data_IF_457634387570
#
_entry.id   IF_457634387570
#
_cell.length_a   1.000
_cell.length_b   1.000
_cell.length_c   1.000
_cell.angle_alpha   90.00
_cell.angle_beta   90.00
_cell.angle_gamma   90.00
#
_symmetry.space_group_name_H-M   'P 1'
#
loop_
_entity.id
_entity.type
_entity.pdbx_description
1 polymer ?
#
# COMPACT_ATOMS: atom_id res chain seq x y z
N UNK A 1 21.34 12.21 -10.48
CA UNK A 1 20.40 11.44 -9.72
C UNK A 1 19.42 11.75 -11.01
N UNK A 2 18.31 10.49 -11.77
CA UNK A 2 17.38 10.20 -11.94
C UNK A 2 16.26 10.77 -10.82
N UNK A 3 15.74 11.86 -10.99
CA UNK A 3 14.59 12.42 -10.42
C UNK A 3 13.32 11.02 -10.80
N UNK A 4 12.87 10.86 -9.27
CA UNK A 4 12.11 9.81 -9.52
C UNK A 4 10.68 10.23 -10.06
N UNK A 5 10.09 9.97 -10.97
CA UNK A 5 8.56 10.37 -11.00
C UNK A 5 7.80 9.36 -10.87
N UNK A 6 7.08 9.11 -9.84
CA UNK A 6 5.99 8.76 -9.60
C UNK A 6 4.62 8.93 -10.46
N UNK A 7 3.95 8.21 -10.95
CA UNK A 7 2.71 8.60 -11.66
C UNK A 7 1.65 9.77 -10.95
N UNK A 8 0.87 10.59 -11.79
CA UNK A 8 -0.19 11.38 -10.67
C UNK A 8 -1.11 10.36 -10.07
N UNK A 9 -1.60 9.10 -11.09
CA UNK A 9 -2.51 8.18 -10.42
C UNK A 9 -2.13 7.61 -9.28
N UNK A 10 -0.91 6.99 -9.47
CA UNK A 10 -0.55 6.75 -7.87
C UNK A 10 -1.02 7.63 -6.87
N UNK A 11 -0.33 8.95 -7.11
CA UNK A 11 -0.48 9.89 -5.89
C UNK A 11 -1.75 10.54 -5.50
N UNK A 12 -2.39 9.98 -6.28
CA UNK A 12 -4.15 10.52 -6.22
C UNK A 12 -4.56 9.10 -4.88
N UNK A 13 -4.19 7.88 -5.83
CA UNK A 13 -4.45 6.78 -4.61
C UNK A 13 -3.95 6.52 -3.65
N UNK A 14 -2.80 6.83 -3.70
CA UNK A 14 -2.38 7.13 -1.93
C UNK A 14 -3.11 7.87 -1.09
N UNK A 15 -3.36 9.37 -1.70
CA UNK A 15 -4.18 10.36 -1.49
C UNK A 15 -5.45 9.49 -0.51
N UNK A 16 -6.21 8.99 -1.07
CA UNK A 16 -7.05 8.08 -0.96
C UNK A 16 -7.46 7.14 -0.33
N UNK A 17 -6.34 6.46 0.27
CA UNK A 17 -5.64 5.67 1.19
C UNK A 17 -5.37 6.44 2.78
N UNK A 18 -4.53 7.39 2.29
CA UNK A 18 -4.36 8.37 3.67
C UNK A 18 -5.43 8.68 4.40
N UNK A 19 -6.68 9.20 3.31
CA UNK A 19 -7.95 10.01 3.71
C UNK A 19 -8.30 8.96 4.88
N UNK A 20 -8.66 7.81 4.38
CA UNK A 20 -9.35 6.59 5.22
C UNK A 20 -8.55 6.03 6.55
N UNK A 21 -7.31 6.17 6.48
CA UNK A 21 -6.28 5.99 7.62
C UNK A 21 -6.23 6.87 8.69
N UNK A 22 -6.71 8.06 8.37
CA UNK A 22 -6.76 9.44 9.08
C UNK A 22 -7.74 9.49 9.97
N UNK A 23 -8.95 8.85 9.50
CA UNK A 23 -10.79 8.93 9.84
C UNK A 23 -10.19 8.01 11.35
N UNK A 24 -11.55 8.83 12.23
CA UNK A 24 -11.38 7.70 13.69
C UNK A 24 -13.29 8.22 14.17
N UNK A 25 -13.82 7.40 14.00
CA UNK A 25 -13.73 6.07 13.59
C UNK A 25 -13.04 5.42 12.59
N UNK A 26 -12.23 4.41 11.91
CA UNK A 26 -11.90 4.10 10.46
C UNK A 26 -13.07 3.62 10.01
N UNK A 27 -13.00 4.02 8.76
CA UNK A 27 -14.19 3.45 7.52
C UNK A 27 -13.23 1.94 7.38
N UNK A 28 -13.44 0.90 7.63
CA UNK A 28 -12.54 -0.45 7.43
C UNK A 28 -13.48 -1.35 5.73
N UNK A 29 -14.51 -0.68 5.19
CA UNK A 29 -15.01 -0.48 4.09
C UNK A 29 -14.19 0.66 3.18
N UNK A 30 -14.46 1.71 3.31
CA UNK A 30 -13.66 2.79 2.56
C UNK A 30 -12.23 1.98 2.87
N UNK A 31 -11.47 1.95 3.80
CA UNK A 31 -10.28 1.89 3.42
C UNK A 31 -9.61 0.64 2.46
N UNK A 32 -10.67 -0.70 2.68
CA UNK A 32 -10.44 -1.28 2.12
C UNK A 32 -10.62 -1.66 0.70
N UNK A 33 -11.69 -0.62 0.20
CA UNK A 33 -11.76 -0.23 -1.19
C UNK A 33 -10.47 0.53 -2.01
N UNK A 34 -10.10 1.29 -0.95
CA UNK A 34 -8.84 2.15 -1.37
C UNK A 34 -8.01 1.65 -1.93
N UNK A 35 -7.11 0.77 -0.77
CA UNK A 35 -6.01 -0.03 -0.93
C UNK A 35 -6.38 -0.93 -2.19
N UNK A 36 -7.74 -1.48 -2.24
CA UNK A 36 -7.74 -2.73 -3.13
C UNK A 36 -7.43 -1.76 -4.70
N UNK A 37 -8.16 -0.59 -4.61
CA UNK A 37 -8.06 0.61 -6.07
C UNK A 37 -6.38 0.77 -6.32
N UNK A 38 -6.16 1.26 -5.22
CA UNK A 38 -4.10 1.52 -5.02
C UNK A 38 -3.58 0.20 -5.76
N UNK A 39 -3.64 -0.93 -5.38
CA UNK A 39 -2.70 -2.11 -5.42
C UNK A 39 -3.39 -2.90 -6.97
N UNK A 40 -4.85 -2.63 -7.33
CA UNK A 40 -5.14 -2.93 -8.73
C UNK A 40 -4.52 -2.07 -9.79
N UNK A 41 -4.67 -0.85 -9.25
CA UNK A 41 -3.30 -0.06 -10.26
C UNK A 41 -1.89 -0.23 -10.51
N UNK A 42 -1.04 -1.08 -9.21
CA UNK A 42 0.02 -1.08 -8.93
C UNK A 42 0.27 -2.41 -9.69
N UNK A 43 -0.60 -3.54 -10.50
CA UNK A 43 -0.69 -5.02 -10.46
C UNK A 43 -1.11 -4.64 -12.12
N UNK A 44 -0.95 -3.55 -12.70
CA UNK A 44 -1.81 -3.26 -14.18
C UNK A 44 -0.21 -2.81 -14.89
N UNK A 45 -0.14 -2.68 -16.28
CA UNK A 45 1.27 -2.24 -17.06
C UNK A 45 1.68 -1.05 -16.78
N UNK A 46 0.84 -0.13 -16.15
CA UNK A 46 1.19 1.72 -16.37
C UNK A 46 1.57 1.88 -14.90
N UNK A 47 0.86 0.53 -13.78
CA UNK A 47 1.24 1.15 -12.27
C UNK A 47 1.94 0.25 -11.54
N UNK A 48 2.76 -0.76 -12.62
CA UNK A 48 3.31 -2.08 -12.02
C UNK A 48 5.46 -1.82 -12.35
N UNK A 49 5.51 0.19 -11.89
CA UNK A 49 7.04 0.48 -12.24
C UNK A 49 7.89 0.35 -11.02
N UNK A 50 9.02 0.71 -11.02
CA UNK A 50 9.87 0.57 -10.13
C UNK A 50 9.71 2.04 -9.32
N UNK A 51 9.27 2.92 -10.10
CA UNK A 51 9.21 4.46 -9.77
C UNK A 51 8.56 4.29 -8.37
N UNK A 52 6.68 3.83 -9.03
CA UNK A 52 5.23 3.63 -8.18
C UNK A 52 5.51 2.81 -7.28
N UNK A 53 6.10 1.38 -7.21
CA UNK A 53 6.33 1.06 -6.29
C UNK A 53 7.44 0.93 -5.10
N UNK A 54 8.19 1.96 -5.62
CA UNK A 54 9.31 2.44 -4.40
C UNK A 54 8.37 3.47 -3.63
N UNK A 55 7.94 4.45 -4.56
CA UNK A 55 7.10 5.39 -3.94
C UNK A 55 5.64 5.42 -2.79
N UNK A 56 5.29 4.06 -3.31
CA UNK A 56 3.92 3.20 -2.17
C UNK A 56 4.80 2.86 -1.16
N UNK A 57 5.79 2.16 -1.15
CA UNK A 57 6.38 1.84 -0.16
C UNK A 57 7.04 2.57 0.78
N UNK A 58 7.77 3.97 0.25
CA UNK A 58 8.38 4.50 1.23
C UNK A 58 7.07 5.43 1.83
N UNK A 59 6.12 5.57 1.79
CA UNK A 59 5.01 6.29 1.72
C UNK A 59 4.22 5.50 3.46
N UNK A 60 4.32 4.21 3.26
CA UNK A 60 4.10 3.60 4.38
C UNK A 60 5.38 3.05 5.22
N UNK A 61 5.92 3.02 4.77
CA UNK A 61 7.51 2.47 5.80
C UNK A 61 7.48 4.08 6.45
N UNK A 62 7.27 4.92 6.35
CA UNK A 62 7.56 6.10 6.89
C UNK A 62 6.49 7.07 7.60
N UNK A 63 5.55 6.06 7.96
CA UNK A 63 4.36 6.34 8.37
C UNK A 63 4.52 7.22 10.30
N UNK A 64 5.40 6.33 10.44
CA UNK A 64 5.51 6.90 12.02
C UNK A 64 6.74 8.03 12.16
N UNK A 65 7.50 8.38 11.20
CA UNK A 65 8.50 9.40 10.84
C UNK A 65 7.85 10.51 10.71
N UNK A 66 6.28 10.33 9.52
CA UNK A 66 5.46 10.92 9.73
C UNK A 66 4.55 11.60 10.66
N UNK A 67 4.49 11.14 12.04
CA UNK A 67 3.68 11.39 13.01
C UNK A 67 2.26 10.86 12.65
N UNK A 68 1.86 9.87 12.21
CA UNK A 68 1.21 8.67 12.17
C UNK A 68 1.15 7.54 12.43
N UNK A 69 0.14 7.04 13.57
CA UNK A 69 0.16 5.40 13.81
C UNK A 69 -1.57 5.43 13.77
N UNK A 70 -1.58 4.20 13.11
CA UNK A 70 -2.52 3.11 12.71
C UNK A 70 -2.86 2.50 13.91
N UNK A 71 -2.68 2.32 15.20
CA UNK A 71 -3.26 2.15 16.36
C UNK A 71 -4.86 1.29 16.52
N UNK A 72 -5.22 2.21 15.88
CA UNK A 72 -7.09 2.40 15.79
C UNK A 72 -7.66 1.55 15.02
N UNK A 73 -6.75 0.92 14.01
CA UNK A 73 -6.67 -0.40 13.10
C UNK A 73 -7.01 -1.37 13.85
N UNK A 74 -7.69 -2.47 13.08
CA UNK A 74 -7.37 -3.78 13.40
C UNK A 74 -6.39 -4.33 13.07
N UNK A 75 -5.94 -5.34 14.23
CA UNK A 75 -4.60 -6.36 13.48
C UNK A 75 -4.56 -6.47 12.14
N UNK A 76 -5.52 -7.35 11.72
CA UNK A 76 -5.36 -7.66 10.12
C UNK A 76 -5.08 -6.22 9.30
N UNK A 77 -5.30 -5.16 9.09
CA UNK A 77 -5.36 -4.31 8.40
C UNK A 77 -3.57 -3.23 8.60
N UNK A 78 -3.07 -3.65 10.04
CA UNK A 78 -1.83 -2.89 10.40
C UNK A 78 -0.76 -3.66 9.59
N UNK A 79 -1.06 -5.24 9.83
CA UNK A 79 -0.02 -5.91 9.78
C UNK A 79 0.35 -6.11 7.60
N UNK A 80 -0.74 -5.86 7.04
CA UNK A 80 -0.66 -5.98 5.63
C UNK A 80 -0.18 -4.20 5.20
N UNK A 81 -0.98 -3.23 5.92
CA UNK A 81 0.06 -2.07 5.98
C UNK A 81 1.95 -2.00 6.25
N UNK A 82 2.13 -2.58 7.26
CA UNK A 82 3.60 -2.67 7.47
C UNK A 82 4.64 -3.65 6.11
N UNK A 83 4.09 -4.47 5.87
CA UNK A 83 4.22 -5.66 4.92
C UNK A 83 4.39 -4.69 3.58
N UNK A 84 3.46 -3.72 3.16
CA UNK A 84 3.42 -2.98 1.86
C UNK A 84 4.76 -1.62 2.09
N UNK A 85 4.79 -1.02 3.21
CA UNK A 85 6.41 -0.17 3.89
C UNK A 85 7.24 -1.08 3.81
N UNK A 86 7.57 -2.37 3.73
CA UNK A 86 8.64 -3.39 3.79
C UNK A 86 9.11 -4.22 2.54
N UNK A 87 8.74 -4.45 2.05
CA UNK A 87 9.18 -5.08 0.56
C UNK A 87 8.64 -4.76 -1.37
N UNK A 88 7.97 -3.80 -0.57
CA UNK A 88 6.97 -3.31 -2.17
C UNK A 88 7.70 -2.96 -3.39
N UNK A 89 8.97 -1.99 -2.62
CA UNK A 89 10.02 -1.46 -3.63
C UNK A 89 10.46 -2.70 -4.67
N UNK A 90 11.13 -3.85 -4.02
CA UNK A 90 11.80 -4.92 -4.53
C UNK A 90 11.01 -5.88 -5.63
N UNK A 91 9.55 -5.08 -6.13
CA UNK A 91 8.99 -6.27 -6.72
C UNK A 91 9.05 -5.98 -8.13
N UNK A 92 10.10 -5.56 -8.39
CA UNK A 92 10.63 -5.13 -10.09
C UNK A 92 12.07 -5.62 -10.45
N UNK A 93 12.87 -5.21 -9.28
CA UNK A 93 14.24 -5.25 -9.54
C UNK A 93 14.42 -6.54 -9.19
N UNK A 94 14.01 -7.01 -7.54
CA UNK A 94 14.48 -8.27 -6.68
C UNK A 94 13.24 -9.08 -6.76
N UNK A 95 11.97 -9.46 -7.87
CA UNK A 95 10.78 -10.11 -7.32
C UNK A 95 10.91 -11.10 -6.44
N UNK A 96 11.77 -11.99 -6.33
CA UNK A 96 11.97 -13.25 -5.78
C UNK A 96 11.97 -13.09 -3.86
N UNK A 97 12.49 -11.20 -3.97
CA UNK A 97 12.40 -10.97 -2.26
C UNK A 97 11.01 -10.76 -1.88
N UNK A 98 10.33 -9.96 -2.76
CA UNK A 98 8.95 -9.72 -2.93
C UNK A 98 7.76 -10.74 -2.39
N UNK A 99 7.89 -11.57 -3.50
CA UNK A 99 7.49 -12.80 -3.14
C UNK A 99 7.71 -13.51 -2.34
N UNK A 100 9.16 -13.61 -1.83
CA UNK A 100 9.24 -14.12 -0.50
C UNK A 100 8.70 -13.94 0.78
N UNK A 101 8.07 -12.70 0.56
CA UNK A 101 7.60 -11.67 1.73
C UNK A 101 6.10 -11.67 1.67
N UNK A 102 5.43 -12.07 0.94
CA UNK A 102 3.95 -12.36 -0.03
C UNK A 102 4.04 -10.61 -0.50
N UNK A 103 4.87 -9.85 -0.67
CA UNK A 103 4.73 -8.57 -0.91
C UNK A 103 4.45 -7.54 -2.27
N UNK A 104 4.77 -8.67 -3.53
CA UNK A 104 4.25 -8.53 -4.78
C UNK A 104 3.13 -7.66 -4.67
N UNK A 105 2.77 -6.76 -5.72
CA UNK A 105 1.68 -6.05 -5.97
C UNK A 105 0.39 -7.33 -6.29
N UNK A 106 0.36 -8.30 -7.03
CA UNK A 106 -0.54 -9.23 -7.02
C UNK A 106 -0.78 -9.98 -5.82
N UNK A 107 0.19 -10.42 -4.58
CA UNK A 107 -0.12 -10.71 -3.36
C UNK A 107 -0.65 -9.97 -2.48
N UNK A 108 -0.06 -8.93 -2.38
CA UNK A 108 -1.14 -8.01 -1.89
C UNK A 108 -2.43 -7.41 -1.90
N UNK A 109 -2.84 -7.62 -3.16
CA UNK A 109 -4.20 -6.85 -3.74
C UNK A 109 -4.97 -8.33 -3.55
N UNK A 110 -4.45 -9.64 -2.95
CA UNK A 110 -4.91 -11.21 -2.98
C UNK A 110 -5.21 -10.29 -1.43
N UNK A 111 -4.44 -10.60 -1.16
CA UNK A 111 -4.42 -10.61 0.82
C UNK A 111 -5.55 -9.30 1.23
N UNK A 112 -5.36 -7.89 0.79
CA UNK A 112 -6.37 -6.89 0.77
C UNK A 112 -7.64 -7.28 0.69
N UNK A 113 -7.86 -8.10 -0.50
CA UNK A 113 -9.33 -8.96 -0.81
C UNK A 113 -9.89 -9.77 0.30
N UNK A 114 -8.86 -10.46 0.68
CA UNK A 114 -9.08 -11.61 1.72
C UNK A 114 -9.13 -10.94 3.27
N UNK A 115 -8.99 -9.36 3.26
CA UNK A 115 -9.51 -8.45 4.81
C UNK A 115 -10.82 -8.92 4.79
N UNK A 116 -11.58 -9.28 6.20
CA UNK A 116 -12.72 -8.97 6.67
C UNK A 116 -12.82 -7.93 7.18
N UNK A 117 -14.13 -7.16 6.77
CA UNK A 117 -15.15 -5.90 7.71
C UNK A 117 -15.75 -6.91 8.43
N UNK A 118 -15.04 -6.30 10.02
CA UNK A 118 -15.88 -6.51 11.14
C UNK A 118 -16.48 -4.95 11.22
N UNK A 119 -17.78 -5.48 11.62
CA UNK A 119 -18.76 -4.02 12.01
C UNK A 119 -18.17 -3.91 13.68
#
# INVERSE_FOLDING_TARGET
>A
MKTRISSPELMKLIEEVHNCLIERPANLSSLKVALEDLFDYLTTQDGRTEDNCKEADLYFCLHDDNGFNWDHLPEDYKLIIDDIGGQLHDSIKNPEISENFESSPEQLLKRIRNLKIKD
#
